data_IF_006655246479
#
_entry.id   IF_006655246479
#
_cell.length_a   1.000
_cell.length_b   1.000
_cell.length_c   1.000
_cell.angle_alpha   90.00
_cell.angle_beta   90.00
_cell.angle_gamma   90.00
#
_symmetry.space_group_name_H-M   'P 1'
#
loop_
_entity.id
_entity.type
_entity.pdbx_description
1 polymer ?
#
# COMPACT_ATOMS: atom_id res chain seq x y z
N UNK A 1 9.25 -4.44 -20.41
CA UNK A 1 8.68 -5.68 -19.81
C UNK A 1 9.58 -6.75 -18.52
N UNK A 2 9.54 -6.56 -17.81
CA UNK A 2 10.56 -6.99 -16.90
C UNK A 2 11.06 -8.64 -16.94
N UNK A 3 12.41 -8.79 -16.53
CA UNK A 3 12.78 -10.52 -16.15
C UNK A 3 11.80 -11.21 -15.27
N UNK A 4 11.46 -10.31 -13.72
CA UNK A 4 10.70 -11.01 -13.35
C UNK A 4 9.35 -11.68 -13.51
N UNK A 5 8.47 -10.60 -14.73
CA UNK A 5 7.29 -10.82 -15.06
C UNK A 5 7.95 -11.93 -15.95
N UNK A 6 8.65 -12.23 -16.89
CA UNK A 6 8.61 -13.37 -18.24
C UNK A 6 8.35 -14.35 -17.03
N UNK A 7 9.70 -14.49 -15.88
CA UNK A 7 9.74 -15.65 -15.05
C UNK A 7 8.30 -15.88 -14.39
N UNK A 8 7.47 -15.24 -14.21
CA UNK A 8 6.18 -15.34 -13.68
C UNK A 8 5.45 -16.35 -14.43
N UNK A 9 5.49 -15.40 -16.21
CA UNK A 9 5.08 -16.37 -17.32
C UNK A 9 5.28 -17.60 -17.63
N UNK A 10 6.80 -18.23 -17.42
CA UNK A 10 7.22 -19.24 -17.69
C UNK A 10 6.44 -20.57 -16.50
N UNK A 11 6.66 -19.76 -15.12
CA UNK A 11 6.22 -20.41 -14.42
C UNK A 11 4.49 -21.19 -14.62
N UNK A 12 3.65 -19.85 -15.46
CA UNK A 12 2.19 -19.94 -15.39
C UNK A 12 2.17 -21.18 -16.50
N UNK A 13 2.69 -20.87 -17.84
CA UNK A 13 2.60 -21.58 -18.72
C UNK A 13 3.28 -23.34 -18.54
N UNK A 14 3.39 -23.53 -17.61
CA UNK A 14 3.89 -24.96 -16.87
C UNK A 14 2.96 -25.18 -15.51
N UNK A 15 2.00 -24.64 -15.48
CA UNK A 15 0.38 -24.94 -14.63
C UNK A 15 1.54 -24.10 -13.00
N UNK A 16 2.46 -23.79 -12.80
CA UNK A 16 3.19 -23.27 -12.05
C UNK A 16 2.66 -22.08 -11.25
N UNK A 17 2.48 -21.83 -9.79
CA UNK A 17 2.46 -20.17 -8.92
C UNK A 17 3.56 -20.00 -8.59
N UNK A 18 3.91 -18.73 -8.49
CA UNK A 18 4.60 -17.99 -8.01
C UNK A 18 3.89 -17.13 -6.76
N UNK A 19 4.41 -17.07 -5.37
CA UNK A 19 3.59 -16.19 -4.75
C UNK A 19 5.00 -15.80 -3.64
N UNK A 20 4.95 -14.48 -2.85
CA UNK A 20 5.59 -13.76 -1.21
C UNK A 20 4.53 -14.98 -0.26
N UNK A 21 5.40 -15.85 0.04
CA UNK A 21 4.80 -16.33 1.23
C UNK A 21 4.45 -15.16 3.02
N UNK A 22 3.94 -15.45 3.48
CA UNK A 22 3.63 -14.19 4.92
C UNK A 22 5.34 -13.94 5.33
N UNK A 23 6.73 -15.45 5.29
CA UNK A 23 7.66 -14.77 5.78
C UNK A 23 8.45 -13.79 4.57
N UNK A 24 7.97 -13.00 3.89
CA UNK A 24 8.25 -12.08 2.46
C UNK A 24 9.41 -13.14 1.66
N UNK A 25 9.43 -14.34 1.83
CA UNK A 25 9.96 -15.19 0.74
C UNK A 25 9.28 -15.19 -0.58
N UNK A 26 9.69 -15.64 -1.64
CA UNK A 26 9.04 -16.03 -2.91
C UNK A 26 9.23 -17.61 -2.63
N UNK A 27 8.15 -18.15 -2.77
CA UNK A 27 7.46 -19.46 -3.04
C UNK A 27 7.05 -19.57 -4.94
N UNK A 28 7.33 -21.14 -5.17
CA UNK A 28 6.99 -21.34 -6.00
C UNK A 28 5.66 -22.79 -5.80
N UNK A 29 4.96 -22.72 -6.44
CA UNK A 29 3.80 -24.42 -6.13
C UNK A 29 3.88 -24.37 -7.33
N UNK A 30 3.84 -26.12 -7.65
CA UNK A 30 3.88 -26.61 -8.91
C UNK A 30 3.20 -28.07 -8.79
N UNK A 31 2.29 -28.07 -10.03
CA UNK A 31 1.50 -29.49 -10.35
C UNK A 31 2.75 -30.12 -10.78
N UNK A 32 3.67 -30.20 -11.50
CA UNK A 32 4.95 -30.92 -12.04
C UNK A 32 6.45 -30.43 -11.36
N UNK A 33 7.17 -30.88 -10.82
CA UNK A 33 9.26 -30.15 -10.72
C UNK A 33 8.92 -29.36 -11.82
N UNK A 34 9.65 -28.23 -11.50
CA UNK A 34 10.37 -27.53 -12.81
C UNK A 34 11.73 -27.88 -12.73
N UNK A 35 11.89 -27.52 -14.05
CA UNK A 35 13.72 -27.44 -14.58
C UNK A 35 14.53 -27.02 -13.44
N UNK A 36 15.94 -27.58 -13.35
CA UNK A 36 16.74 -26.78 -12.82
C UNK A 36 17.32 -25.58 -12.93
N UNK A 37 17.35 -25.22 -14.44
CA UNK A 37 17.70 -24.13 -14.92
C UNK A 37 16.89 -23.07 -14.21
N UNK A 38 15.73 -23.25 -14.42
CA UNK A 38 14.50 -22.15 -14.25
C UNK A 38 14.19 -22.07 -12.28
N UNK A 39 14.81 -22.94 -11.85
CA UNK A 39 14.97 -23.14 -10.22
C UNK A 39 15.89 -22.27 -10.34
N UNK A 40 17.12 -22.36 -10.40
CA UNK A 40 18.06 -21.41 -10.70
C UNK A 40 18.17 -19.70 -10.95
N UNK A 41 17.33 -19.37 -11.84
CA UNK A 41 17.17 -18.70 -12.66
C UNK A 41 16.10 -17.64 -11.57
N UNK A 42 14.89 -18.63 -10.84
CA UNK A 42 13.95 -18.13 -10.20
C UNK A 42 14.97 -17.26 -9.03
N UNK A 43 15.79 -17.69 -8.47
CA UNK A 43 17.23 -17.86 -7.25
C UNK A 43 17.51 -16.38 -7.53
N UNK A 44 18.03 -16.21 -9.01
CA UNK A 44 18.76 -15.25 -9.09
C UNK A 44 17.75 -14.12 -8.98
N UNK A 45 16.70 -13.42 -9.61
CA UNK A 45 15.89 -12.87 -9.49
C UNK A 45 14.94 -12.64 -8.47
N UNK A 46 15.20 -13.08 -7.18
CA UNK A 46 14.23 -13.24 -6.27
C UNK A 46 13.81 -11.90 -5.96
N UNK A 47 15.01 -10.75 -5.82
CA UNK A 47 13.74 -9.56 -4.68
C UNK A 47 13.16 -8.87 -6.18
N UNK A 48 13.66 -9.25 -7.11
CA UNK A 48 12.76 -8.26 -8.41
C UNK A 48 11.26 -9.33 -8.00
N UNK A 49 11.44 -11.08 -8.42
CA UNK A 49 9.90 -11.38 -8.00
C UNK A 49 9.30 -11.25 -6.60
N UNK A 50 10.05 -10.87 -5.78
CA UNK A 50 9.12 -10.35 -4.43
C UNK A 50 8.48 -9.06 -4.81
N UNK A 51 9.15 -8.29 -5.41
CA UNK A 51 8.55 -6.96 -6.18
C UNK A 51 7.46 -6.92 -6.38
N UNK A 52 7.38 -7.50 -7.54
CA UNK A 52 6.61 -7.58 -8.81
C UNK A 52 5.00 -8.24 -8.19
N UNK A 53 5.71 -9.77 -6.95
CA UNK A 53 4.62 -10.71 -6.83
C UNK A 53 4.69 -9.86 -5.60
N UNK A 54 4.76 -8.99 -4.61
CA UNK A 54 4.31 -8.19 -3.56
C UNK A 54 3.49 -7.81 -3.83
N UNK A 55 1.68 -7.84 -3.27
CA UNK A 55 0.77 -7.21 -3.25
C UNK A 55 0.69 -5.80 -3.25
N UNK A 56 0.08 -5.33 -4.01
CA UNK A 56 0.44 -3.30 -4.54
C UNK A 56 0.21 -3.07 -2.81
N UNK A 57 0.88 -2.61 -2.40
CA UNK A 57 1.25 -2.01 -1.44
C UNK A 57 -0.38 -1.54 -0.73
N UNK A 58 -0.85 -1.85 0.40
CA UNK A 58 -2.43 -1.52 0.37
C UNK A 58 -3.12 0.04 -0.11
N UNK A 59 -3.61 0.41 -1.18
CA UNK A 59 -4.02 1.28 -1.59
C UNK A 59 -4.58 2.14 -0.61
N UNK A 60 -4.02 2.87 0.32
CA UNK A 60 -4.42 3.45 1.42
C UNK A 60 -5.78 4.63 0.26
N UNK A 61 -6.61 4.28 0.39
CA UNK A 61 -7.91 4.82 -0.15
C UNK A 61 -7.90 6.62 0.45
N UNK A 62 -6.98 6.98 0.18
CA UNK A 62 -6.88 8.73 1.20
C UNK A 62 -7.95 9.44 0.73
N UNK A 63 -8.87 9.31 -0.08
CA UNK A 63 -10.18 9.78 -0.33
C UNK A 63 -10.85 9.31 0.36
N UNK A 64 -11.30 8.23 0.84
CA UNK A 64 -12.36 7.31 1.64
C UNK A 64 -11.76 7.40 3.09
N UNK A 65 -10.39 7.55 3.25
CA UNK A 65 -9.76 7.98 4.79
C UNK A 65 -10.14 9.23 5.13
N UNK A 66 -10.09 10.64 4.09
CA UNK A 66 -10.11 11.90 4.57
C UNK A 66 -11.84 12.23 4.67
N UNK A 67 -12.79 11.80 3.87
CA UNK A 67 -14.18 11.51 3.95
C UNK A 67 -14.82 11.36 5.27
N UNK A 68 -13.99 9.93 5.54
CA UNK A 68 -14.49 9.32 7.25
C UNK A 68 -14.07 10.43 8.40
N UNK A 69 -12.70 11.58 7.88
CA UNK A 69 -12.50 11.76 9.06
C UNK A 69 -13.55 13.24 8.61
N UNK A 70 -13.85 13.78 7.50
CA UNK A 70 -14.46 14.65 7.86
C UNK A 70 -16.05 14.76 8.10
N UNK A 71 -16.33 13.22 7.71
CA UNK A 71 -17.56 12.80 8.75
C UNK A 71 -17.62 13.26 10.14
N UNK A 72 -16.86 12.75 10.66
CA UNK A 72 -16.51 12.89 12.21
C UNK A 72 -16.08 13.98 12.19
N UNK A 73 -15.25 15.07 11.94
CA UNK A 73 -15.20 16.10 11.92
C UNK A 73 -16.53 17.26 12.00
N UNK A 74 -17.29 17.06 10.97
CA UNK A 74 -18.76 17.50 10.84
C UNK A 74 -19.85 17.14 12.23
N UNK A 75 -19.82 16.05 12.46
CA UNK A 75 -20.51 15.21 13.63
C UNK A 75 -20.17 16.03 14.71
N UNK A 76 -18.54 15.63 15.52
CA UNK A 76 -17.78 16.88 16.71
C UNK A 76 -18.45 18.50 16.63
N UNK A 77 -18.39 18.41 15.58
CA UNK A 77 -18.69 20.17 15.27
C UNK A 77 -20.67 20.39 15.84
N UNK A 78 -20.93 19.43 15.17
CA UNK A 78 -22.44 19.26 15.48
C UNK A 78 -22.77 19.58 16.71
N UNK A 79 -21.48 18.38 17.59
CA UNK A 79 -22.29 18.41 19.00
C UNK A 79 -21.60 19.32 20.09
N UNK A 80 -20.94 20.48 19.15
CA UNK A 80 -20.39 21.27 20.02
C UNK A 80 -18.68 21.23 20.27
N UNK A 81 -18.39 19.87 19.87
CA UNK A 81 -17.04 19.59 20.26
C UNK A 81 -15.61 19.61 19.40
N UNK A 82 -14.70 20.76 20.00
CA UNK A 82 -13.80 20.89 19.30
C UNK A 82 -12.91 19.36 18.93
N UNK A 83 -12.74 18.64 18.86
CA UNK A 83 -12.49 18.12 18.55
C UNK A 83 -11.94 17.58 17.06
N UNK A 84 -10.91 16.74 16.52
CA UNK A 84 -10.74 17.04 15.15
C UNK A 84 -10.15 15.67 14.84
N UNK A 85 -10.34 15.18 13.66
CA UNK A 85 -9.91 13.98 13.58
C UNK A 85 -8.70 14.07 11.77
N UNK A 86 -7.51 12.86 11.99
CA UNK A 86 -7.09 12.96 10.89
C UNK A 86 -7.69 11.53 9.50
N UNK A 87 -7.21 11.41 8.76
CA UNK A 87 -7.27 10.93 7.57
C UNK A 87 -6.80 9.81 8.33
N UNK A 88 -5.82 8.99 9.04
CA UNK A 88 -5.36 8.29 9.94
C UNK A 88 -5.93 8.19 10.94
N UNK A 89 -6.92 8.10 10.96
CA UNK A 89 -8.26 8.39 12.09
C UNK A 89 -7.36 8.22 13.48
N UNK A 90 -6.44 9.06 13.56
CA UNK A 90 -5.98 9.75 15.05
C UNK A 90 -6.84 11.17 14.66
N UNK A 91 -6.88 11.18 16.60
CA UNK A 91 -6.98 12.80 16.90
C UNK A 91 -5.72 14.06 16.07
N UNK A 92 -6.28 14.41 15.49
CA UNK A 92 -5.84 15.91 14.64
C UNK A 92 -5.25 17.12 15.73
N UNK A 93 -3.86 17.53 15.55
CA UNK A 93 -3.72 18.92 16.52
C UNK A 93 -3.81 19.75 15.71
N UNK A 94 -3.41 19.94 14.41
CA UNK A 94 -3.15 21.00 13.28
C UNK A 94 -4.54 21.02 12.54
N UNK A 95 -4.39 22.48 11.91
CA UNK A 95 -5.40 22.47 10.71
C UNK A 95 -4.44 23.15 9.77
N UNK A 96 -4.24 22.85 8.37
CA UNK A 96 -3.30 23.02 7.21
C UNK A 96 -4.68 23.53 6.02
N UNK A 97 -4.20 24.09 5.11
CA UNK A 97 -4.77 25.07 4.42
C UNK A 97 -4.69 23.37 3.01
N UNK A 98 -6.04 23.37 2.57
CA UNK A 98 -5.67 22.57 1.50
C UNK A 98 -5.75 23.46 0.09
N UNK A 99 -5.56 22.43 -1.22
CA UNK A 99 -5.92 23.33 -2.49
C UNK A 99 -7.28 23.63 -2.72
N UNK A 100 -7.90 22.71 -1.76
CA UNK A 100 -9.54 23.23 -2.15
C UNK A 100 -9.73 24.11 -1.72
N UNK A 101 -9.08 24.98 -0.94
CA UNK A 101 -9.30 26.07 0.08
C UNK A 101 -9.95 25.53 1.14
N UNK A 102 -10.53 24.71 1.76
CA UNK A 102 -10.92 24.26 2.93
C UNK A 102 -9.68 23.56 3.88
N UNK A 103 -9.20 24.04 5.51
CA UNK A 103 -8.30 23.79 5.93
C UNK A 103 -8.75 21.73 6.53
N UNK A 104 -7.97 21.36 6.46
CA UNK A 104 -7.72 19.73 6.32
C UNK A 104 -6.64 19.66 7.92
N UNK A 105 -7.76 18.62 8.89
CA UNK A 105 -6.81 18.13 10.18
C UNK A 105 -6.09 17.45 9.94
N UNK A 106 -4.86 17.69 10.71
CA UNK A 106 -4.35 16.63 10.39
C UNK A 106 -3.40 16.28 12.31
N UNK A 107 -3.08 15.24 12.34
CA UNK A 107 -2.07 14.22 13.36
C UNK A 107 -0.36 14.90 13.33
N UNK A 108 0.53 14.78 14.31
CA UNK A 108 1.52 15.61 14.38
C UNK A 108 2.51 14.19 12.60
N UNK A 109 1.94 12.99 12.74
CA UNK A 109 2.56 12.10 12.18
C UNK A 109 2.13 12.26 10.75
N UNK A 110 1.18 12.86 10.55
CA UNK A 110 0.69 13.26 9.03
C UNK A 110 0.66 14.47 8.70
N UNK A 111 1.18 15.44 9.58
CA UNK A 111 1.98 16.32 9.17
C UNK A 111 2.59 16.80 7.90
N UNK A 112 2.05 17.62 6.94
CA UNK A 112 3.07 17.83 5.68
C UNK A 112 4.71 18.13 5.99
N UNK A 113 5.31 17.58 5.73
CA UNK A 113 6.76 17.93 6.00
C UNK A 113 7.37 18.88 5.02
N UNK A 114 6.98 19.13 3.94
CA UNK A 114 6.88 20.28 2.73
C UNK A 114 5.95 21.25 2.88
N UNK A 115 6.17 22.46 3.62
CA UNK A 115 4.93 23.52 3.82
C UNK A 115 5.25 24.35 2.64
N UNK A 116 4.10 24.99 2.59
CA UNK A 116 4.06 26.75 2.68
C UNK A 116 2.92 26.53 4.19
N UNK A 117 3.67 27.16 5.57
CA UNK A 117 2.89 27.37 6.34
C UNK A 117 1.55 29.29 5.25
#
# INVERSE_FOLDING_TARGET
MSAARKLIEAVAERGGRLYVAETGKVKVEASAPLPADLVETLRAHRDELARELAPPAPTFDLERLQREADRKNIEATGKGSTDRWCSCGRLATFAYPSARGRNVWRCIECTPTEGKA
#
